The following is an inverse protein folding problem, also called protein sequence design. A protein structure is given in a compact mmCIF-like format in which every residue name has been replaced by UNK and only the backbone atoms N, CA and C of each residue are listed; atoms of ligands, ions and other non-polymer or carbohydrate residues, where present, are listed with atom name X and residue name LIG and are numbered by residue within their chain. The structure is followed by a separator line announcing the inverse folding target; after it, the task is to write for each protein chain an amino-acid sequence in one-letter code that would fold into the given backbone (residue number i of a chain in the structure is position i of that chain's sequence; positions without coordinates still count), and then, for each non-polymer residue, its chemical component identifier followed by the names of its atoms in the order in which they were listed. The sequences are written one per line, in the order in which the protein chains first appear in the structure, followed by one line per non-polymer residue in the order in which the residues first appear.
data_IF_332159337415
#
_entry.id   IF_332159337415
#
_cell.length_a   1.000
_cell.length_b   1.000
_cell.length_c   1.000
_cell.angle_alpha   90.00
_cell.angle_beta   90.00
_cell.angle_gamma   90.00
#
_symmetry.space_group_name_H-M   'P 1'
#
loop_
_entity.id
_entity.type
_entity.pdbx_description
1 polymer ?
#
# COMPACT_ATOMS: atom_id res chain seq x y z
N UNK A 1 -15.68 8.32 48.61
CA UNK A 1 -14.69 7.51 48.48
C UNK A 1 -14.72 7.40 46.55
N UNK A 2 -13.70 7.65 46.15
CA UNK A 2 -13.86 7.41 44.18
C UNK A 2 -12.73 6.60 43.91
N UNK A 3 -13.46 5.64 44.01
CA UNK A 3 -12.85 4.55 43.60
C UNK A 3 -12.83 4.31 42.12
N UNK A 4 -11.43 4.19 41.44
CA UNK A 4 -11.70 4.10 40.05
C UNK A 4 -12.33 2.95 39.13
N UNK A 5 -13.17 3.15 38.24
CA UNK A 5 -13.97 1.92 37.67
C UNK A 5 -12.34 1.82 37.38
N UNK A 6 -13.10 -0.36 37.64
CA UNK A 6 -12.61 -0.57 36.52
C UNK A 6 -13.25 -1.86 35.68
N UNK A 7 -12.86 -2.45 34.54
CA UNK A 7 -13.33 -3.03 33.91
C UNK A 7 -13.77 -4.66 34.43
N UNK A 8 -14.71 -5.39 33.97
CA UNK A 8 -14.69 -6.77 34.65
C UNK A 8 -13.95 -7.50 33.20
N UNK A 9 -12.51 -8.00 33.80
CA UNK A 9 -11.83 -8.39 33.01
C UNK A 9 -12.00 -10.02 32.09
N UNK A 10 -12.56 -10.84 32.70
CA UNK A 10 -13.31 -12.18 32.49
C UNK A 10 -14.23 -11.75 31.19
N UNK A 11 -15.13 -10.58 30.87
CA UNK A 11 -15.72 -10.36 30.24
C UNK A 11 -15.16 -10.16 28.72
N UNK A 12 -13.83 -9.67 28.74
CA UNK A 12 -13.20 -9.36 27.34
C UNK A 12 -12.38 -10.22 27.11
N UNK A 13 -12.50 -10.07 25.88
CA UNK A 13 -12.15 -11.14 24.58
C UNK A 13 -10.52 -11.14 24.55
N UNK A 14 -9.95 -12.44 24.17
CA UNK A 14 -8.62 -11.97 24.22
C UNK A 14 -8.21 -12.55 23.03
N UNK A 15 -8.96 -11.94 22.11
CA UNK A 15 -8.55 -11.77 20.60
C UNK A 15 -8.23 -10.72 19.78
N UNK A 16 -8.25 -10.21 19.23
CA UNK A 16 -7.86 -8.85 17.94
C UNK A 16 -8.77 -8.05 18.18
N UNK A 17 -8.45 -7.02 18.47
CA UNK A 17 -9.83 -6.19 18.40
C UNK A 17 -9.56 -4.44 18.33
N UNK A 18 -10.83 -3.69 18.88
CA UNK A 18 -10.69 -2.32 19.05
C UNK A 18 -11.37 -2.33 20.65
N UNK A 19 -10.78 -1.30 21.31
CA UNK A 19 -11.80 -1.08 22.48
C UNK A 19 -11.63 0.36 22.60
N UNK A 20 -12.89 0.98 22.98
CA UNK A 20 -13.21 2.16 23.62
C UNK A 20 -13.92 2.42 24.90
N UNK A 21 -13.15 3.46 25.39
CA UNK A 21 -12.92 3.95 26.94
C UNK A 21 -14.26 5.06 26.75
N UNK A 22 -15.28 5.12 27.44
CA UNK A 22 -16.36 5.92 28.07
C UNK A 22 -16.79 6.40 28.87
N UNK A 23 -16.94 7.80 29.19
CA UNK A 23 -17.08 7.87 30.25
C UNK A 23 -19.22 7.71 30.69
N UNK A 24 -19.11 8.53 31.91
CA UNK A 24 -20.51 8.46 32.41
C UNK A 24 -21.78 8.62 31.79
N UNK A 25 -21.50 9.62 30.72
CA UNK A 25 -22.58 9.62 29.41
C UNK A 25 -22.33 8.84 28.53
N UNK A 26 -21.49 8.36 28.28
CA UNK A 26 -21.51 7.10 27.15
C UNK A 26 -20.70 8.02 26.25
N UNK A 27 -19.86 9.15 26.27
CA UNK A 27 -19.48 9.66 25.02
C UNK A 27 -17.92 9.04 25.17
N UNK A 28 -17.13 9.12 24.34
CA UNK A 28 -15.92 7.96 23.74
C UNK A 28 -14.81 9.08 23.74
N UNK A 29 -14.22 8.47 25.16
CA UNK A 29 -12.82 9.36 25.79
C UNK A 29 -11.37 8.40 24.75
N UNK A 30 -11.45 7.31 23.92
CA UNK A 30 -10.36 6.89 23.78
C UNK A 30 -10.48 5.41 23.15
N UNK A 31 -9.91 5.54 21.93
CA UNK A 31 -10.08 4.50 20.87
C UNK A 31 -8.29 3.90 20.84
N UNK A 32 -8.59 2.67 21.03
CA UNK A 32 -7.25 2.06 20.56
C UNK A 32 -7.31 0.63 20.19
N UNK A 33 -6.52 -0.22 19.48
CA UNK A 33 -6.69 -1.28 19.19
C UNK A 33 -5.09 -2.19 20.11
N UNK A 34 -5.57 -3.57 19.98
CA UNK A 34 -4.73 -4.82 20.31
C UNK A 34 -4.48 -6.00 19.94
N UNK A 35 -3.86 -6.59 20.14
CA UNK A 35 -4.02 -8.33 19.34
C UNK A 35 -4.53 -9.16 20.40
N UNK A 36 -4.64 -8.64 21.67
CA UNK A 36 -5.47 -9.28 22.70
C UNK A 36 -6.07 -8.31 23.12
N UNK A 37 -7.02 -7.99 23.24
CA UNK A 37 -7.81 -7.10 23.80
C UNK A 37 -7.86 -7.25 25.24
N UNK A 38 -8.30 -8.14 26.27
CA UNK A 38 -8.10 -8.64 27.98
C UNK A 38 -6.68 -7.81 28.31
N UNK A 39 -5.77 -8.48 27.36
CA UNK A 39 -4.00 -8.16 28.16
C UNK A 39 -3.88 -6.91 27.89
N UNK A 40 -4.69 -6.24 27.26
CA UNK A 40 -4.66 -4.55 26.83
C UNK A 40 -4.92 -3.91 27.52
N UNK A 41 -6.32 -4.31 27.98
CA UNK A 41 -7.16 -3.30 28.57
C UNK A 41 -6.72 -3.78 30.19
N UNK A 42 -6.33 -4.69 30.20
CA UNK A 42 -5.79 -4.76 32.03
C UNK A 42 -4.31 -4.43 31.84
N UNK A 43 -3.57 -3.65 30.95
CA UNK A 43 -2.31 -3.06 31.61
C UNK A 43 -2.80 -1.54 31.59
N UNK A 44 -3.00 -0.53 31.27
CA UNK A 44 -4.20 0.33 31.91
C UNK A 44 -4.29 0.41 33.17
N UNK A 45 -4.63 -0.74 34.10
CA UNK A 45 -5.35 -0.57 35.44
C UNK A 45 -3.85 -1.32 35.95
N UNK A 46 -2.94 -1.40 35.99
CA UNK A 46 -2.14 -2.58 36.24
C UNK A 46 -0.83 -1.81 36.94
N UNK A 47 -0.02 -0.67 35.76
CA UNK A 47 0.92 0.30 35.72
C UNK A 47 0.39 1.55 36.07
N UNK A 48 -0.65 2.10 36.74
CA UNK A 48 -1.28 3.28 36.30
C UNK A 48 -0.03 4.58 37.06
N UNK A 49 0.80 4.64 37.48
CA UNK A 49 1.57 5.47 37.66
C UNK A 49 2.92 5.44 36.69
N UNK A 50 2.67 4.53 35.82
CA UNK A 50 3.88 4.56 34.46
C UNK A 50 3.06 5.11 33.31
N UNK A 51 1.91 5.08 33.47
CA UNK A 51 1.38 6.03 32.01
C UNK A 51 1.60 7.21 32.63
N UNK A 52 1.52 8.18 31.09
CA UNK A 52 1.77 9.77 30.94
C UNK A 52 0.18 10.31 31.28
N UNK A 53 0.61 11.71 32.22
CA UNK A 53 -0.44 12.37 32.88
C UNK A 53 -2.05 12.51 31.98
N UNK A 54 -1.58 12.52 30.67
CA UNK A 54 -2.79 12.20 29.79
C UNK A 54 -3.71 11.17 30.19
N UNK A 55 -3.23 10.09 29.54
CA UNK A 55 -3.56 8.46 29.75
C UNK A 55 -4.35 8.26 31.18
N UNK A 56 -3.42 8.98 33.06
CA UNK A 56 -4.10 8.64 33.75
C UNK A 56 -5.51 9.46 33.97
N UNK A 57 -5.43 10.71 33.33
CA UNK A 57 -6.80 11.28 33.59
C UNK A 57 -7.86 10.89 32.36
N UNK A 58 -7.75 10.00 31.38
CA UNK A 58 -8.24 9.46 30.56
C UNK A 58 -8.81 8.11 31.31
N UNK A 59 -8.36 7.70 32.40
CA UNK A 59 -8.55 6.66 33.08
C UNK A 59 -9.47 6.67 34.33
N UNK A 60 -9.07 7.61 34.69
CA UNK A 60 -10.12 8.23 35.95
C UNK A 60 -11.42 8.83 35.47
N UNK A 61 -11.66 9.60 34.35
CA UNK A 61 -12.77 9.58 33.69
C UNK A 61 -13.78 8.46 33.21
N UNK A 62 -13.04 7.14 32.70
CA UNK A 62 -13.42 6.51 32.00
C UNK A 62 -14.47 5.41 33.02
N UNK A 63 -15.57 5.08 32.64
CA UNK A 63 -16.84 4.07 33.32
C UNK A 63 -17.48 3.16 32.38
N UNK A 64 -17.17 3.34 31.31
CA UNK A 64 -17.04 1.93 30.21
C UNK A 64 -16.14 1.33 29.25
N UNK A 65 -16.16 0.35 28.89
CA UNK A 65 -15.31 -0.16 28.15
C UNK A 65 -15.99 -0.86 27.31
N UNK A 66 -16.15 -0.51 25.94
CA UNK A 66 -16.89 -1.50 24.60
C UNK A 66 -16.03 -1.87 23.95
N UNK A 67 -15.68 -3.63 23.49
CA UNK A 67 -15.03 -3.91 22.48
C UNK A 67 -15.59 -4.40 21.35
N UNK A 68 -14.39 -4.10 20.08
CA UNK A 68 -15.37 -4.94 18.82
C UNK A 68 -13.73 -5.76 18.52
N UNK A 69 -14.46 -7.49 18.52
CA UNK A 69 -13.40 -8.13 18.03
C UNK A 69 -13.16 -8.18 16.80
N UNK A 70 -12.22 -8.29 16.21
CA UNK A 70 -11.77 -8.57 14.62
C UNK A 70 -11.12 -9.84 14.53
N UNK A 71 -11.09 -9.79 13.46
CA UNK A 71 -10.61 -11.43 12.70
C UNK A 71 -9.01 -11.45 12.89
N UNK A 72 -8.39 -10.18 12.44
CA UNK A 72 -7.35 -10.05 12.38
C UNK A 72 -6.71 -8.54 13.09
N UNK A 73 -4.85 -8.64 12.87
CA UNK A 73 -4.66 -7.23 13.13
C UNK A 73 -4.60 -6.15 12.25
N UNK A 74 -4.96 -6.36 11.16
CA UNK A 74 -4.95 -5.64 9.80
C UNK A 74 -6.71 -4.90 10.32
N UNK A 75 -7.86 -5.77 10.24
CA UNK A 75 -8.48 -5.37 10.55
C UNK A 75 -9.23 -5.05 11.85
N UNK A 76 -8.10 -4.86 12.66
CA UNK A 76 -8.22 -3.61 13.90
C UNK A 76 -7.70 -2.89 13.57
N UNK A 77 -6.63 -2.06 12.59
CA UNK A 77 -5.96 -1.22 12.62
C UNK A 77 -7.25 -0.24 11.67
N UNK A 78 -7.97 -1.49 10.55
CA UNK A 78 -8.53 -0.29 10.11
C UNK A 78 -9.71 0.15 10.80
N UNK A 79 -10.44 -0.53 11.42
CA UNK A 79 -11.69 0.01 12.09
C UNK A 79 -11.08 0.86 13.28
N UNK A 80 -9.83 0.88 13.87
CA UNK A 80 -9.87 2.11 14.64
C UNK A 80 -9.47 3.08 13.93
N UNK A 81 -8.79 3.19 13.17
CA UNK A 81 -8.61 4.18 12.06
C UNK A 81 -9.74 4.92 11.60
N UNK A 82 -10.56 4.23 11.28
CA UNK A 82 -12.16 4.56 10.90
C UNK A 82 -12.94 5.52 12.12
N UNK A 83 -13.14 4.44 13.58
CA UNK A 83 -13.43 5.10 14.69
C UNK A 83 -12.83 6.37 14.96
N UNK A 84 -11.20 6.34 14.98
CA UNK A 84 -10.80 7.56 15.27
C UNK A 84 -10.98 9.11 14.44
N UNK A 85 -11.43 8.94 12.97
CA UNK A 85 -11.35 10.16 12.28
C UNK A 85 -13.22 10.15 12.20
N UNK A 86 -14.78 9.29 12.62
CA UNK A 86 -15.86 9.61 13.12
C UNK A 86 -15.86 9.94 14.29
N UNK A 87 -15.43 9.35 15.51
CA UNK A 87 -15.56 9.89 16.97
C UNK A 87 -14.80 11.10 17.44
N UNK A 88 -13.40 11.49 16.84
CA UNK A 88 -12.58 12.45 16.99
C UNK A 88 -12.15 12.04 18.84
N UNK A 89 -11.89 11.32 19.10
CA UNK A 89 -11.67 11.20 20.89
C UNK A 89 -11.04 12.11 21.57
N UNK A 90 -11.18 12.77 22.33
CA UNK A 90 -10.46 13.98 23.05
C UNK A 90 -8.83 13.44 23.81
N UNK A 91 -8.94 11.84 23.88
CA UNK A 91 -7.50 11.43 24.90
C UNK A 91 -7.11 11.04 23.70
N UNK A 92 -7.36 10.91 22.11
CA UNK A 92 -6.76 10.44 20.99
C UNK A 92 -5.58 11.57 20.39
N UNK A 93 -4.15 11.24 20.35
CA UNK A 93 -3.47 12.65 19.67
C UNK A 93 -3.45 12.64 18.15
N UNK A 94 -3.45 11.35 17.49
CA UNK A 94 -2.94 11.45 15.84
C UNK A 94 -4.05 10.39 15.68
N UNK A 95 -4.09 10.58 14.18
CA UNK A 95 -4.91 9.65 13.27
C UNK A 95 -6.02 10.27 13.30
N UNK A 96 -7.00 11.91 14.29
CA UNK A 96 -8.08 11.97 13.86
C UNK A 96 -8.69 12.44 12.89
N UNK A 97 -7.84 13.29 11.61
CA UNK A 97 -8.29 13.81 10.40
C UNK A 97 -7.04 12.72 9.65
N UNK A 98 -7.99 12.86 8.12
CA UNK A 98 -7.33 12.32 7.23
C UNK A 98 -6.12 13.10 6.56
N UNK A 99 -5.12 12.63 5.92
CA UNK A 99 -4.23 13.46 5.27
C UNK A 99 -3.58 12.83 3.89
N UNK A 100 -3.88 13.78 3.10
CA UNK A 100 -3.62 14.51 2.02
C UNK A 100 -1.71 13.59 1.83
N UNK A 101 -1.78 12.49 0.83
CA UNK A 101 -0.53 11.95 0.70
C UNK A 101 -0.71 12.05 -0.82
N UNK A 102 0.41 12.36 -1.15
CA UNK A 102 1.17 12.58 -2.51
C UNK A 102 1.52 10.85 -3.05
N UNK A 103 0.68 11.08 -4.15
CA UNK A 103 0.73 9.54 -5.49
C UNK A 103 2.24 10.34 -6.63
N UNK A 104 2.54 9.50 -7.58
CA UNK A 104 3.25 10.06 -8.75
C UNK A 104 2.18 8.63 -9.58
N UNK A 105 1.43 10.05 -10.55
CA UNK A 105 0.44 9.67 -11.26
C UNK A 105 0.69 9.35 -12.97
N UNK A 106 1.16 8.21 -13.52
CA UNK A 106 1.02 8.11 -14.81
C UNK A 106 -1.09 8.34 -15.51
N UNK A 107 -0.78 9.19 -16.46
CA UNK A 107 -2.35 9.60 -16.76
C UNK A 107 -2.42 9.25 -18.08
N UNK A 108 -2.80 7.32 -17.58
CA UNK A 108 -2.97 6.53 -19.08
C UNK A 108 -4.60 6.42 -19.87
N UNK A 109 -5.10 7.67 -19.21
CA UNK A 109 -6.46 8.13 -19.74
C UNK A 109 -6.12 9.22 -20.98
N UNK A 110 -4.65 9.66 -20.53
CA UNK A 110 -4.81 11.38 -21.78
C UNK A 110 -4.05 9.92 -23.25
N UNK A 111 -4.34 10.42 -24.58
CA UNK A 111 -3.29 10.03 -25.52
C UNK A 111 -2.18 9.93 -25.19
N UNK A 112 -1.22 10.73 -25.01
CA UNK A 112 -0.16 10.62 -24.40
C UNK A 112 0.61 10.79 -23.23
N UNK A 113 0.23 10.37 -22.24
CA UNK A 113 1.06 9.65 -20.55
C UNK A 113 1.78 10.60 -20.13
N UNK A 114 1.52 11.06 -19.02
CA UNK A 114 2.73 12.06 -18.31
C UNK A 114 2.67 11.34 -16.97
N UNK A 115 4.09 11.72 -16.18
CA UNK A 115 4.32 11.74 -14.96
C UNK A 115 4.06 12.90 -14.40
N UNK A 116 2.93 13.33 -13.35
CA UNK A 116 3.09 13.98 -12.61
C UNK A 116 2.68 13.37 -11.12
N UNK A 117 3.17 14.48 -9.49
CA UNK A 117 2.95 14.70 -8.32
C UNK A 117 1.49 14.98 -8.04
N UNK A 118 0.36 14.11 -7.83
CA UNK A 118 -1.14 14.76 -7.43
C UNK A 118 -1.21 13.83 -5.91
N UNK A 119 -2.03 14.77 -5.25
CA UNK A 119 -2.53 14.18 -3.77
C UNK A 119 -4.37 13.22 -4.22
N UNK A 120 -4.55 13.82 -5.54
CA UNK A 120 -5.98 13.38 -5.82
C UNK A 120 -5.87 12.10 -6.38
N UNK A 121 -6.39 11.13 -5.60
CA UNK A 121 -6.43 9.77 -5.95
C UNK A 121 -8.12 9.49 -6.90
N UNK A 122 -8.19 9.04 -8.00
CA UNK A 122 -9.43 8.71 -8.83
C UNK A 122 -9.22 7.63 -9.25
N UNK A 123 -10.38 7.42 -9.93
CA UNK A 123 -11.09 5.82 -10.50
C UNK A 123 -10.87 6.09 -11.72
N UNK A 124 -10.16 7.09 -12.58
CA UNK A 124 -9.57 7.77 -13.86
C UNK A 124 -8.47 7.27 -14.75
N UNK A 125 -8.96 5.74 -14.60
CA UNK A 125 -7.75 4.56 -15.33
C UNK A 125 -6.78 5.13 -15.54
N UNK A 126 -5.86 6.09 -14.85
CA UNK A 126 -4.53 6.30 -14.89
C UNK A 126 -3.76 5.77 -13.41
N UNK A 127 -2.74 5.21 -13.62
CA UNK A 127 -1.69 4.51 -12.44
C UNK A 127 -1.32 5.40 -11.48
N UNK A 128 -1.07 4.86 -9.92
CA UNK A 128 -1.22 5.87 -9.40
C UNK A 128 0.12 5.29 -8.18
N UNK A 129 1.39 5.43 -8.51
CA UNK A 129 2.31 4.86 -7.40
C UNK A 129 2.62 5.66 -6.03
N UNK A 130 2.48 4.66 -4.79
CA UNK A 130 2.61 5.24 -3.70
C UNK A 130 1.58 4.58 -2.41
N UNK A 131 0.91 5.38 -1.98
CA UNK A 131 1.12 6.68 -1.05
C UNK A 131 2.17 7.37 -0.86
N UNK A 132 3.09 8.27 -1.04
CA UNK A 132 4.29 8.47 -0.14
C UNK A 132 4.12 9.29 1.20
N UNK A 133 5.40 9.43 1.98
CA UNK A 133 4.70 10.08 3.23
C UNK A 133 4.93 11.32 3.20
N UNK A 134 5.55 12.09 2.42
CA UNK A 134 5.69 13.57 1.63
C UNK A 134 6.27 13.70 0.33
N UNK A 135 6.23 15.09 0.11
CA UNK A 135 5.95 15.37 -1.36
C UNK A 135 7.58 15.36 -1.97
N UNK A 136 8.73 15.11 -0.95
CA UNK A 136 10.29 15.09 -1.50
C UNK A 136 10.20 13.79 -1.73
N UNK A 137 9.72 12.67 -1.18
CA UNK A 137 9.66 11.35 -1.83
C UNK A 137 9.40 11.16 -3.13
N UNK A 138 8.00 11.52 -2.95
CA UNK A 138 7.06 11.41 -4.50
C UNK A 138 7.93 11.86 -6.01
N UNK A 139 8.72 13.48 -5.05
CA UNK A 139 9.29 13.90 -6.18
C UNK A 139 10.34 13.50 -6.87
N UNK A 140 11.23 12.60 -5.61
CA UNK A 140 12.38 11.60 -5.89
C UNK A 140 11.95 10.72 -7.02
N UNK A 141 10.56 10.14 -7.09
CA UNK A 141 10.44 9.09 -7.43
C UNK A 141 10.30 9.33 -8.95
N UNK A 142 9.24 10.37 -8.71
CA UNK A 142 9.01 11.20 -10.28
C UNK A 142 10.04 11.57 -11.20
N UNK A 143 11.31 12.39 -10.56
CA UNK A 143 13.01 12.63 -11.00
C UNK A 143 13.45 11.09 -11.52
N UNK A 144 13.28 9.95 -10.94
CA UNK A 144 14.33 8.87 -11.46
C UNK A 144 13.39 7.94 -12.33
N UNK A 145 11.92 7.96 -12.43
CA UNK A 145 11.26 7.65 -13.59
C UNK A 145 10.91 8.81 -14.92
N UNK A 146 11.50 9.82 -14.78
CA UNK A 146 11.53 10.99 -15.96
C UNK A 146 12.92 11.07 -16.65
N UNK A 147 14.06 10.36 -15.59
CA UNK A 147 15.16 10.32 -15.75
C UNK A 147 15.40 9.25 -16.89
N UNK A 148 14.53 8.08 -16.57
CA UNK A 148 14.98 6.60 -17.73
C UNK A 148 13.80 7.00 -18.85
N UNK A 149 12.82 7.86 -18.57
CA UNK A 149 11.65 7.94 -19.69
C UNK A 149 11.39 8.95 -20.13
N UNK A 150 11.54 9.36 -21.23
CA UNK A 150 11.63 10.75 -22.16
C UNK A 150 9.83 10.97 -21.93
N UNK A 151 9.24 11.01 -21.06
CA UNK A 151 7.99 11.22 -21.00
C UNK A 151 7.70 12.96 -21.05
N UNK A 152 6.43 13.10 -21.62
CA UNK A 152 6.33 14.73 -21.54
C UNK A 152 6.25 15.14 -20.57
N UNK A 153 6.50 17.13 -20.24
CA UNK A 153 6.07 17.12 -19.00
C UNK A 153 5.09 18.50 -19.21
N UNK A 154 5.00 18.59 -20.15
CA UNK A 154 4.10 19.85 -20.50
C UNK A 154 2.49 19.48 -20.39
N UNK A 155 1.70 20.08 -20.15
CA UNK A 155 0.24 20.43 -19.78
C UNK A 155 -0.84 20.35 -20.59
N UNK A 156 -2.07 20.00 -21.08
CA UNK A 156 -2.65 20.40 -21.98
C UNK A 156 -2.73 18.91 -22.72
N UNK A 157 -4.04 19.23 -23.87
CA UNK A 157 -4.32 18.11 -24.97
C UNK A 157 -3.18 18.03 -25.95
N UNK A 158 -2.30 17.18 -26.60
CA UNK A 158 -1.34 17.10 -27.46
C UNK A 158 -1.98 16.37 -28.63
N UNK A 159 -1.80 17.22 -29.80
CA UNK A 159 -2.36 16.92 -31.37
C UNK A 159 -0.78 16.98 -32.15
N UNK A 160 -0.30 15.59 -32.72
CA UNK A 160 1.00 15.47 -33.66
C UNK A 160 0.64 16.47 -34.72
N UNK A 161 1.47 16.73 -34.99
CA UNK A 161 1.72 17.41 -36.45
C UNK A 161 0.93 18.92 -36.40
N UNK A 162 0.75 19.19 -35.12
CA UNK A 162 0.24 20.50 -34.95
C UNK A 162 1.78 21.51 -34.66
N UNK A 163 2.50 20.96 -33.66
CA UNK A 163 3.99 21.59 -33.61
C UNK A 163 5.05 21.48 -34.36
N UNK A 164 5.41 22.61 -35.14
CA UNK A 164 6.45 21.89 -36.48
C UNK A 164 8.01 22.07 -36.03
N UNK A 165 8.07 22.85 -34.58
CA UNK A 165 9.55 22.20 -34.19
C UNK A 165 9.29 21.81 -32.83
N UNK A 166 10.28 21.17 -32.03
CA UNK A 166 10.44 20.70 -31.21
C UNK A 166 10.89 21.41 -29.85
N UNK A 167 10.19 21.45 -28.65
CA UNK A 167 10.23 22.09 -27.97
C UNK A 167 11.71 22.00 -27.07
N UNK A 168 12.25 22.52 -26.35
CA UNK A 168 13.68 22.35 -25.13
C UNK A 168 13.72 21.22 -24.66
N UNK A 169 12.67 20.95 -24.30
CA UNK A 169 12.85 19.31 -23.82
C UNK A 169 13.03 18.67 -24.30
N UNK A 170 12.39 18.36 -25.73
CA UNK A 170 13.22 17.36 -26.99
C UNK A 170 14.72 17.66 -27.12
N UNK A 171 15.18 18.90 -26.90
CA UNK A 171 16.17 19.35 -27.35
C UNK A 171 17.97 18.53 -26.02
N UNK A 172 17.34 18.59 -24.67
CA UNK A 172 17.71 18.45 -23.83
C UNK A 172 17.23 16.37 -23.39
N UNK A 173 16.44 15.75 -24.49
CA UNK A 173 16.47 14.53 -23.95
C UNK A 173 15.43 14.07 -23.32
N UNK A 174 14.69 15.40 -22.44
CA UNK A 174 13.57 14.78 -21.24
C UNK A 174 12.01 14.59 -22.03
N UNK A 175 12.03 14.69 -23.00
CA UNK A 175 10.44 13.85 -23.93
C UNK A 175 11.01 14.05 -25.33
N UNK A 176 10.04 12.82 -25.72
CA UNK A 176 10.38 12.20 -26.98
C UNK A 176 9.10 13.08 -28.11
N UNK A 177 9.31 14.52 -27.80
CA UNK A 177 7.96 15.06 -28.33
C UNK A 177 7.09 14.77 -28.99
N UNK A 178 6.17 14.17 -28.96
CA UNK A 178 4.53 13.12 -28.87
C UNK A 178 4.39 14.50 -30.35
N UNK A 179 4.35 15.68 -29.93
CA UNK A 179 3.47 16.88 -30.77
C UNK A 179 3.91 16.94 -31.82
N UNK A 180 5.24 16.50 -32.44
CA UNK A 180 5.66 16.90 -33.53
C UNK A 180 5.15 16.37 -34.44
N UNK A 181 5.36 14.40 -34.50
CA UNK A 181 4.11 14.19 -35.59
C UNK A 181 4.23 12.42 -34.96
N UNK A 182 3.50 11.82 -36.20
CA UNK A 182 3.70 10.32 -36.24
C UNK A 182 4.73 9.36 -35.64
N UNK A 183 5.89 9.40 -35.78
CA UNK A 183 6.84 8.86 -35.68
C UNK A 183 7.29 8.53 -34.35
N UNK A 184 7.34 10.56 -33.72
CA UNK A 184 7.83 10.53 -32.63
C UNK A 184 6.63 9.91 -31.46
N UNK A 185 5.68 10.39 -32.10
CA UNK A 185 3.93 9.68 -31.11
C UNK A 185 4.32 8.01 -31.09
N UNK A 186 4.81 7.27 -32.07
CA UNK A 186 4.64 6.15 -31.82
C UNK A 186 6.09 5.65 -30.54
N UNK A 187 7.40 6.23 -31.09
CA UNK A 187 8.19 6.33 -29.74
C UNK A 187 8.17 6.81 -28.73
N UNK A 188 6.92 7.57 -28.54
CA UNK A 188 6.27 8.19 -27.15
C UNK A 188 5.98 6.88 -26.24
N UNK A 189 4.38 6.04 -27.32
CA UNK A 189 4.25 5.02 -26.59
C UNK A 189 5.44 3.85 -26.02
N UNK A 190 6.48 3.71 -27.03
CA UNK A 190 7.20 2.40 -26.77
C UNK A 190 7.74 3.31 -25.23
N UNK A 191 8.49 4.32 -25.04
CA UNK A 191 8.52 4.64 -23.72
C UNK A 191 8.09 4.42 -23.03
N UNK A 192 6.42 4.56 -22.96
CA UNK A 192 5.20 4.12 -21.96
C UNK A 192 4.69 2.66 -21.86
N UNK A 193 5.13 2.36 -22.99
CA UNK A 193 4.95 0.61 -22.45
C UNK A 193 6.49 0.07 -21.94
N UNK A 194 7.51 0.55 -21.84
CA UNK A 194 8.88 0.70 -21.08
C UNK A 194 8.80 0.53 -19.61
N UNK A 195 8.29 1.87 -19.38
CA UNK A 195 7.79 2.28 -18.29
C UNK A 195 7.18 1.54 -17.46
N UNK A 196 5.69 1.10 -18.16
CA UNK A 196 5.07 -0.27 -17.21
C UNK A 196 5.96 -1.10 -16.88
N UNK A 197 6.38 -1.75 -18.06
CA UNK A 197 7.00 -2.94 -18.21
C UNK A 197 7.98 -3.28 -16.71
N UNK A 198 8.79 -1.78 -16.76
CA UNK A 198 9.64 -1.88 -15.87
C UNK A 198 9.02 -1.76 -14.50
N UNK A 199 8.20 -1.09 -14.18
CA UNK A 199 7.23 -1.20 -13.05
C UNK A 199 6.79 -2.34 -12.59
N UNK A 200 6.16 -3.38 -13.44
CA UNK A 200 5.59 -4.65 -13.18
C UNK A 200 6.96 -5.28 -12.87
N UNK A 201 8.39 -5.41 -13.64
CA UNK A 201 9.19 -5.95 -12.39
C UNK A 201 9.63 -5.48 -10.81
N UNK A 202 9.16 -4.50 -10.81
CA UNK A 202 9.18 -3.65 -9.51
C UNK A 202 10.12 -2.62 -9.23
N UNK A 203 10.15 -2.36 -7.80
CA UNK A 203 11.20 -1.51 -7.11
C UNK A 203 13.01 -2.09 -7.33
N UNK A 204 13.46 -2.73 -7.35
CA UNK A 204 14.79 -2.97 -7.78
C UNK A 204 15.20 -3.40 -9.06
N UNK A 205 14.19 -3.27 -10.02
CA UNK A 205 14.18 -3.15 -11.37
C UNK A 205 14.57 -1.99 -12.05
N UNK A 206 14.01 -1.13 -11.41
CA UNK A 206 14.06 0.57 -11.61
C UNK A 206 15.57 0.95 -11.29
N UNK A 207 15.78 0.69 -9.75
CA UNK A 207 17.34 0.78 -9.22
C UNK A 207 18.26 0.12 -10.26
N UNK A 208 18.10 -1.06 -10.46
CA UNK A 208 18.97 -1.67 -11.14
C UNK A 208 18.94 -1.25 -12.80
N UNK A 209 18.18 -0.38 -13.31
CA UNK A 209 18.04 0.42 -14.88
C UNK A 209 18.69 1.64 -14.26
N UNK A 210 18.32 2.74 -13.49
CA UNK A 210 19.59 3.15 -12.70
C UNK A 210 20.90 3.05 -12.75
N UNK A 211 21.31 2.15 -12.21
CA UNK A 211 22.59 1.66 -11.77
C UNK A 211 23.33 1.68 -13.76
N UNK A 212 22.55 1.26 -14.26
CA UNK A 212 23.25 0.51 -15.67
C UNK A 212 23.37 1.91 -16.48
N UNK A 213 22.19 2.98 -16.51
CA UNK A 213 22.40 4.43 -16.86
C UNK A 213 23.71 5.12 -16.32
N UNK A 214 23.90 5.07 -15.10
CA UNK A 214 25.20 5.26 -14.21
C UNK A 214 26.56 4.61 -14.85
N UNK A 215 26.48 3.35 -14.99
CA UNK A 215 27.89 2.68 -15.73
C UNK A 215 27.78 3.23 -16.90
N UNK A 216 26.80 2.93 -17.93
CA UNK A 216 27.19 3.97 -19.24
C UNK A 216 27.50 5.46 -19.16
N UNK A 217 27.59 6.37 -18.01
CA UNK A 217 27.23 7.62 -18.54
C UNK A 217 28.94 7.52 -18.04
N UNK A 218 29.48 6.64 -16.87
CA UNK A 218 30.40 6.60 -16.35
C UNK A 218 31.94 5.95 -17.97
N UNK A 219 31.48 5.04 -18.21
CA UNK A 219 32.20 3.95 -19.50
C UNK A 219 32.62 5.58 -20.31
N UNK A 220 31.67 6.11 -21.02
CA UNK A 220 32.14 7.46 -21.92
C UNK A 220 32.38 8.88 -21.47
N UNK A 221 32.98 8.57 -19.83
CA UNK A 221 33.51 9.73 -19.48
C UNK A 221 32.77 10.83 -18.69
N UNK A 222 31.43 10.77 -18.94
CA UNK A 222 30.39 11.81 -18.81
C UNK A 222 30.49 11.60 -17.25
N UNK A 223 31.19 12.21 -16.19
CA UNK A 223 31.22 11.80 -14.91
C UNK A 223 30.06 12.91 -14.35
N UNK A 224 29.65 14.23 -14.77
CA UNK A 224 28.87 15.10 -13.91
C UNK A 224 27.70 14.54 -14.11
N UNK A 225 26.79 13.52 -15.42
CA UNK A 225 25.79 12.55 -15.52
C UNK A 225 26.27 11.58 -14.38
N UNK A 226 27.45 10.69 -14.32
CA UNK A 226 27.27 9.62 -13.44
C UNK A 226 27.32 9.87 -12.38
N UNK A 227 27.62 11.05 -11.97
CA UNK A 227 27.17 11.62 -10.42
C UNK A 227 26.29 12.28 -10.11
N UNK A 228 25.34 12.47 -11.02
CA UNK A 228 23.93 12.80 -11.04
C UNK A 228 23.16 11.81 -10.33
N UNK A 229 23.39 10.71 -11.41
CA UNK A 229 22.71 9.13 -11.46
C UNK A 229 23.05 8.81 -10.11
N UNK A 230 24.02 8.55 -9.62
CA UNK A 230 24.47 8.23 -8.08
C UNK A 230 24.03 8.92 -6.74
N UNK A 231 24.19 10.00 -6.68
CA UNK A 231 22.82 10.91 -6.33
C UNK A 231 21.43 10.48 -6.10
N UNK A 232 20.34 10.77 -7.16
CA UNK A 232 19.63 10.06 -7.76
C UNK A 232 19.33 8.58 -7.03
N UNK A 233 20.15 7.76 -7.43
CA UNK A 233 20.09 6.60 -6.74
C UNK A 233 19.86 6.25 -5.42
N UNK A 234 20.49 6.92 -4.61
CA UNK A 234 20.82 6.46 -2.90
C UNK A 234 19.93 7.53 -2.98
N UNK A 235 19.02 8.46 -3.11
CA UNK A 235 17.58 8.85 -2.87
C UNK A 235 16.35 8.08 -2.97
N UNK A 236 16.18 7.83 -4.38
CA UNK A 236 15.99 6.57 -4.36
C UNK A 236 15.42 5.17 -3.54
N UNK A 237 16.99 5.09 -3.27
CA UNK A 237 16.66 3.92 -2.52
C UNK A 237 16.48 4.16 -0.84
N UNK A 238 16.77 5.34 -0.70
CA UNK A 238 15.78 6.27 0.85
C UNK A 238 14.71 6.49 0.77
N UNK A 239 13.94 6.95 -0.19
CA UNK A 239 12.27 6.82 -0.64
C UNK A 239 11.95 5.74 -0.43
N UNK A 240 12.41 4.69 -0.85
CA UNK A 240 11.73 3.19 -1.16
C UNK A 240 11.88 2.47 0.45
N UNK A 241 12.65 3.26 1.38
CA UNK A 241 13.09 1.92 2.38
C UNK A 241 12.34 1.85 3.03
N UNK A 242 11.69 0.38 3.87
CA UNK A 242 10.87 0.40 4.22
C UNK A 242 9.08 0.49 3.95
N UNK A 243 9.31 0.39 1.86
CA UNK A 243 7.91 0.58 0.98
C UNK A 243 8.00 -0.54 -0.47
N UNK A 244 8.72 -1.74 0.06
CA UNK A 244 8.25 -2.56 -1.18
C UNK A 244 7.11 -2.22 -2.25
N UNK A 245 5.89 -1.60 -2.01
CA UNK A 245 4.91 -1.53 -2.92
C UNK A 245 4.76 0.07 -2.94
N UNK A 246 5.89 0.81 -2.65
CA UNK A 246 5.49 1.98 -3.08
C UNK A 246 5.50 2.34 -5.07
N UNK A 247 6.44 1.72 -5.92
CA UNK A 247 6.71 1.90 -7.16
C UNK A 247 5.80 0.16 -8.01
N UNK A 248 4.90 -0.13 -6.91
CA UNK A 248 4.27 -1.01 -7.33
C UNK A 248 2.63 -0.33 -7.81
N UNK A 249 2.02 0.07 -9.03
CA UNK A 249 0.97 0.92 -9.72
C UNK A 249 -0.43 0.01 -8.44
N UNK A 250 -1.27 1.26 -7.90
CA UNK A 250 -2.21 0.32 -6.83
C UNK A 250 -3.16 -0.43 -7.25
N UNK A 251 -3.18 -0.64 -8.59
CA UNK A 251 -4.40 -1.34 -9.26
C UNK A 251 -3.50 -2.64 -9.65
N UNK A 252 -2.33 -2.46 -9.38
CA UNK A 252 -1.63 -3.89 -9.59
C UNK A 252 -1.49 -4.56 -8.78
N UNK A 253 -1.56 -4.15 -7.19
CA UNK A 253 -1.56 -4.07 -5.70
C UNK A 253 -2.48 -5.98 -5.54
N UNK A 254 -2.11 -6.38 -6.10
CA UNK A 254 -3.17 -8.20 -5.43
C UNK A 254 -2.14 -8.98 -4.66
N UNK A 255 -2.49 -9.18 -3.24
CA UNK A 255 -1.69 -9.77 -2.51
C UNK A 255 -2.36 -10.95 -1.66
N UNK A 256 -1.81 -11.93 -1.87
CA UNK A 256 -2.30 -13.00 -0.35
C UNK A 256 -1.19 -12.72 0.18
N UNK A 257 -1.77 -12.86 1.76
CA UNK A 257 -0.72 -12.85 2.88
C UNK A 257 -1.17 -14.09 3.33
N UNK A 258 0.05 -15.24 3.59
CA UNK A 258 -0.57 -16.09 4.24
C UNK A 258 0.22 -16.25 5.28
N UNK A 259 -0.17 -16.39 6.72
CA UNK A 259 -0.10 -16.62 7.99
C UNK A 259 -0.16 -18.10 8.34
N UNK A 260 1.36 -18.88 9.34
CA UNK A 260 0.30 -20.06 9.77
C UNK A 260 0.31 -19.68 11.43
N UNK A 261 -0.71 -20.19 11.86
CA UNK A 261 -1.06 -20.22 13.39
C UNK A 261 -0.96 -21.61 13.84
N UNK A 262 -1.09 -21.50 14.76
CA UNK A 262 -1.45 -22.47 16.47
C UNK A 262 -2.38 -22.91 16.37
N UNK A 263 -2.96 -23.64 16.60
CA UNK A 263 -2.40 -25.35 15.89
C UNK A 263 -1.73 -25.55 14.76
N UNK A 264 -0.75 -26.06 14.34
CA UNK A 264 -0.67 -26.59 13.16
C UNK A 264 -1.70 -27.26 12.66
N UNK A 265 -1.19 -26.55 11.35
CA UNK A 265 -2.53 -27.16 10.10
C UNK A 265 -3.95 -26.16 9.94
N UNK A 266 -3.68 -24.73 10.41
CA UNK A 266 -4.90 -23.61 10.07
C UNK A 266 -3.62 -22.72 9.72
N UNK A 267 -4.28 -21.77 8.91
CA UNK A 267 -3.78 -20.54 7.71
C UNK A 267 -4.74 -19.58 7.92
N UNK A 268 -4.07 -18.55 7.61
CA UNK A 268 -5.08 -17.17 7.76
C UNK A 268 -4.37 -16.96 6.48
N UNK A 269 -5.45 -16.51 5.19
CA UNK A 269 -4.92 -15.72 4.19
C UNK A 269 -5.73 -14.37 4.66
N UNK A 270 -4.83 -13.69 4.19
CA UNK A 270 -5.47 -12.28 4.27
C UNK A 270 -5.11 -11.55 2.96
N UNK A 271 -6.23 -11.03 2.56
CA UNK A 271 -6.75 -10.77 0.59
C UNK A 271 -6.66 -9.45 0.05
N UNK A 272 -5.68 -8.52 -0.19
CA UNK A 272 -5.57 -7.30 -0.63
C UNK A 272 -5.83 -7.49 -2.44
N UNK A 273 -6.61 -6.42 -2.44
CA UNK A 273 -7.13 -5.78 -4.07
C UNK A 273 -6.22 -4.44 -4.12
N UNK A 274 -6.31 -4.23 -5.06
CA UNK A 274 -5.61 -2.91 -5.72
C UNK A 274 -5.26 -2.12 -4.06
N UNK A 275 -4.81 -2.92 -3.54
CA UNK A 275 -3.99 -2.45 -2.78
C UNK A 275 -4.58 -1.94 -1.37
N UNK A 276 -6.06 -2.53 -1.44
CA UNK A 276 -7.11 -2.31 0.11
C UNK A 276 -7.41 -3.82 0.12
N UNK A 277 -8.05 -3.56 1.58
CA UNK A 277 -8.30 -5.24 2.13
C UNK A 277 -9.50 -5.89 1.79
N UNK A 278 -9.27 -6.52 1.21
CA UNK A 278 -10.75 -7.53 0.14
C UNK A 278 -10.99 -8.51 1.01
N UNK A 279 -10.95 -8.88 1.97
CA UNK A 279 -11.24 -9.81 2.97
C UNK A 279 -10.19 -10.97 3.58
N UNK A 280 -10.85 -12.29 4.53
CA UNK A 280 -10.10 -12.72 5.20
C UNK A 280 -10.71 -14.17 4.73
N UNK A 281 -9.75 -15.29 4.81
CA UNK A 281 -9.97 -16.51 4.03
C UNK A 281 -9.64 -17.66 5.33
N UNK A 282 -10.05 -18.48 6.09
CA UNK A 282 -9.02 -19.36 7.30
C UNK A 282 -9.11 -20.46 5.79
N UNK A 283 -7.54 -21.03 5.89
CA UNK A 283 -7.40 -22.46 5.14
C UNK A 283 -7.73 -23.28 6.17
N UNK A 284 -8.45 -24.30 6.30
CA UNK A 284 -8.04 -26.01 7.05
C UNK A 284 -7.76 -26.88 5.53
N UNK A 285 -7.26 -28.01 6.29
CA UNK A 285 -6.72 -28.56 4.89
C UNK A 285 -7.64 -29.61 3.88
N UNK A 286 -9.38 -28.69 4.03
CA UNK A 286 -10.32 -29.65 3.92
C UNK A 286 -10.49 -29.36 2.51
N UNK A 287 -11.09 -29.84 1.79
CA UNK A 287 -11.48 -29.38 0.10
C UNK A 287 -12.43 -28.40 -0.17
N UNK A 288 -13.38 -27.48 1.11
CA UNK A 288 -14.11 -26.80 1.44
C UNK A 288 -13.03 -25.39 1.10
N UNK A 289 -12.38 -25.39 1.50
CA UNK A 289 -11.55 -23.84 1.97
C UNK A 289 -10.83 -23.58 0.92
N UNK A 290 -10.33 -24.41 0.44
CA UNK A 290 -10.18 -24.27 -1.69
C UNK A 290 -11.14 -23.69 -2.11
N UNK A 291 -11.97 -24.20 -2.27
CA UNK A 291 -13.67 -23.77 -3.22
C UNK A 291 -13.73 -22.26 -2.86
N UNK A 292 -13.57 -22.06 -1.17
CA UNK A 292 -13.70 -20.63 -0.54
C UNK A 292 -12.92 -19.78 -1.07
N UNK A 293 -11.56 -20.16 -0.96
CA UNK A 293 -10.64 -19.15 -1.94
C UNK A 293 -10.62 -18.78 -3.43
N UNK A 294 -11.04 -19.92 -3.85
CA UNK A 294 -11.51 -20.22 -5.61
C UNK A 294 -12.49 -19.01 -5.67
N UNK A 295 -13.62 -19.06 -4.85
CA UNK A 295 -15.03 -18.33 -5.20
C UNK A 295 -14.56 -16.76 -4.61
N UNK A 296 -14.07 -16.95 -3.52
CA UNK A 296 -13.43 -15.73 -3.01
C UNK A 296 -12.29 -15.02 -4.22
N UNK A 297 -11.83 -15.47 -4.91
CA UNK A 297 -10.97 -15.12 -6.26
C UNK A 297 -11.78 -14.43 -7.65
N UNK A 298 -12.98 -15.20 -7.49
CA UNK A 298 -13.73 -14.62 -8.65
C UNK A 298 -14.62 -13.34 -8.71
N UNK A 299 -14.79 -13.55 -7.29
CA UNK A 299 -15.81 -12.55 -6.54
C UNK A 299 -15.32 -11.13 -6.63
N UNK A 300 -16.02 -10.02 -7.31
CA UNK A 300 -15.51 -8.64 -7.08
C UNK A 300 -15.86 -8.00 -5.99
N UNK A 301 -14.89 -7.89 -5.29
CA UNK A 301 -15.04 -7.11 -3.24
C UNK A 301 -15.75 -5.72 -3.65
N UNK A 302 -15.59 -5.73 -4.68
CA UNK A 302 -16.56 -4.23 -5.08
C UNK A 302 -17.88 -4.00 -4.88
N UNK A 303 -18.35 -5.21 -5.00
CA UNK A 303 -19.78 -5.75 -5.09
C UNK A 303 -20.70 -5.87 -3.75
N UNK A 304 -19.94 -5.72 -2.62
CA UNK A 304 -20.21 -6.06 -1.17
C UNK A 304 -19.70 -4.88 0.03
N UNK A 305 -20.06 -3.51 -0.95
CA UNK A 305 -19.65 -2.29 0.00
C UNK A 305 -20.63 -1.24 0.26
N UNK A 306 -21.74 -1.75 0.82
CA UNK A 306 -23.13 -0.58 1.04
C UNK A 306 -22.72 0.50 0.37
N UNK A 307 -21.68 1.50 0.90
CA UNK A 307 -21.72 2.87 0.98
C UNK A 307 -20.48 2.84 -0.52
N UNK A 308 -20.01 4.28 -1.26
CA UNK A 308 -19.31 5.07 -1.88
C UNK A 308 -18.02 5.04 -0.32
N UNK A 309 -17.04 4.81 -0.28
CA UNK A 309 -16.30 5.50 0.18
C UNK A 309 -15.59 6.78 -0.25
N UNK A 310 -14.88 7.78 0.63
CA UNK A 310 -14.61 8.89 0.59
C UNK A 310 -12.99 8.84 -0.17
N UNK A 311 -12.27 9.38 -1.30
CA UNK A 311 -11.40 9.12 -1.43
C UNK A 311 -10.28 9.32 -0.48
N UNK A 312 -10.41 9.83 0.69
CA UNK A 312 -9.74 9.84 1.74
C UNK A 312 -9.33 8.73 2.32
N UNK A 313 -10.57 7.94 2.59
CA UNK A 313 -10.80 6.72 3.35
C UNK A 313 -10.02 5.76 2.69
N UNK A 314 -10.40 6.09 1.51
CA UNK A 314 -9.36 5.06 0.45
C UNK A 314 -8.02 5.45 0.69
N UNK A 315 -7.42 6.49 0.54
CA UNK A 315 -6.05 6.62 0.89
C UNK A 315 -5.39 6.24 2.07
N UNK A 316 -6.19 6.69 3.10
CA UNK A 316 -6.13 5.97 4.40
C UNK A 316 -6.06 4.32 4.25
N UNK A 317 -6.97 3.82 4.43
CA UNK A 317 -6.37 2.28 3.88
C UNK A 317 -4.96 1.64 2.81
N UNK A 318 -5.36 1.90 2.11
CA UNK A 318 -3.80 1.92 1.36
C UNK A 318 -2.40 2.49 1.74
N UNK A 319 -2.56 3.45 2.88
CA UNK A 319 -1.36 3.68 3.85
C UNK A 319 -1.05 2.74 4.87
N UNK A 320 -2.54 2.49 5.20
CA UNK A 320 -2.76 1.26 6.50
C UNK A 320 -2.28 0.19 5.93
N UNK A 321 -2.59 -0.48 4.94
CA UNK A 321 -2.28 -2.12 4.09
C UNK A 321 -0.71 -1.84 3.97
N UNK A 322 -0.29 -0.96 3.15
CA UNK A 322 0.92 -0.65 2.67
C UNK A 322 2.28 -1.11 4.21
N UNK A 323 1.47 -0.04 5.17
CA UNK A 323 2.62 -0.11 6.54
C UNK A 323 2.13 -1.40 7.10
N UNK A 324 0.95 -2.08 6.82
CA UNK A 324 0.86 -3.71 7.44
C UNK A 324 1.51 -4.77 6.85
N UNK A 325 1.61 -4.59 5.19
CA UNK A 325 2.35 -5.60 4.91
C UNK A 325 4.09 -5.83 5.12
N UNK A 326 4.61 -4.15 5.64
CA UNK A 326 5.63 -3.86 5.84
C UNK A 326 5.95 -4.77 6.66
N UNK A 327 5.04 -4.48 8.23
CA UNK A 327 5.76 -5.13 9.68
C UNK A 327 5.25 -6.37 9.32
N UNK A 328 4.82 -7.15 8.62
CA UNK A 328 4.29 -8.58 8.89
C UNK A 328 5.06 -9.57 7.61
N UNK A 329 5.79 -8.78 6.77
CA UNK A 329 6.76 -8.96 5.68
C UNK A 329 7.72 -10.29 6.17
N UNK A 330 8.10 -10.28 7.78
CA UNK A 330 9.37 -11.67 7.85
C UNK A 330 7.78 -12.39 8.56
N UNK A 331 6.66 -12.43 9.09
CA UNK A 331 5.86 -13.46 9.28
C UNK A 331 4.89 -13.89 9.01
N UNK A 332 5.42 -13.33 7.35
CA UNK A 332 4.01 -13.80 6.41
C UNK A 332 4.82 -13.99 5.25
N UNK A 333 3.98 -14.91 4.36
CA UNK A 333 4.51 -15.13 2.70
C UNK A 333 3.75 -14.76 2.16
N UNK A 334 4.38 -14.17 1.20
CA UNK A 334 3.20 -13.09 0.20
C UNK A 334 2.85 -13.79 -1.06
N UNK A 335 1.98 -14.14 -2.01
CA UNK A 335 1.73 -14.41 -3.03
C UNK A 335 1.35 -13.12 -3.75
N UNK A 336 2.07 -12.57 -4.70
CA UNK A 336 1.32 -11.24 -5.72
C UNK A 336 0.93 -11.58 -7.24
N UNK A 337 -0.12 -11.89 -7.17
CA UNK A 337 -0.91 -12.18 -8.73
C UNK A 337 -1.21 -10.74 -9.20
N UNK A 338 -1.59 -11.01 -10.38
CA UNK A 338 -1.98 -10.15 -11.59
C UNK A 338 -3.74 -9.88 -11.58
N UNK A 339 -4.54 -9.08 -11.84
CA UNK A 339 -5.85 -8.97 -12.25
C UNK A 339 -6.44 -9.82 -13.28
N UNK A 340 -5.47 -10.20 -13.90
CA UNK A 340 -5.57 -11.16 -15.23
C UNK A 340 -5.32 -12.54 -15.09
N UNK A 341 -4.34 -13.33 -13.54
CA UNK A 341 -4.40 -14.41 -13.22
C UNK A 341 -5.56 -15.26 -12.69
N UNK A 342 -5.62 -16.35 -13.49
CA UNK A 342 -7.10 -16.87 -13.09
C UNK A 342 -6.70 -17.66 -11.59
N UNK A 343 -8.36 -18.00 -11.80
CA UNK A 343 -8.31 -18.30 -10.07
C UNK A 343 -8.06 -19.56 -9.53
N UNK A 344 -7.61 -20.30 -10.52
CA UNK A 344 -6.99 -21.83 -10.52
C UNK A 344 -5.78 -21.95 -10.37
N UNK A 345 -4.85 -20.74 -11.13
CA UNK A 345 -3.50 -20.94 -10.94
C UNK A 345 -3.22 -19.65 -10.04
N UNK A 346 -4.17 -18.96 -9.24
CA UNK A 346 -3.55 -18.31 -7.74
C UNK A 346 -3.87 -19.76 -6.79
N UNK A 347 -4.74 -20.38 -6.77
CA UNK A 347 -4.95 -21.42 -6.07
C UNK A 347 -3.82 -22.28 -5.83
N UNK A 348 -3.12 -22.54 -6.86
CA UNK A 348 -2.22 -23.72 -7.08
C UNK A 348 -1.13 -22.92 -6.61
N UNK A 349 -0.65 -21.62 -6.97
CA UNK A 349 -0.03 -21.10 -6.47
C UNK A 349 0.11 -20.88 -4.73
N UNK A 350 -1.17 -20.88 -4.24
CA UNK A 350 -1.57 -20.83 -2.85
C UNK A 350 -1.01 -22.25 -1.91
N UNK A 351 -1.29 -23.63 -3.18
CA UNK A 351 -0.77 -24.88 -2.61
C UNK A 351 0.37 -25.16 -2.41
N UNK A 352 1.02 -24.51 -3.93
CA UNK A 352 2.50 -25.07 -3.37
C UNK A 352 3.31 -23.70 -2.04
N UNK A 353 2.97 -22.91 -2.14
CA UNK A 353 3.73 -22.13 -1.26
C UNK A 353 3.13 -22.77 0.37
N UNK A 354 2.12 -23.62 0.52
CA UNK A 354 1.71 -24.16 1.40
C UNK A 354 2.17 -25.50 1.80
N UNK A 355 2.80 -26.08 0.79
CA UNK A 355 3.27 -27.00 0.84
C UNK A 355 4.42 -27.70 1.09
N UNK A 356 5.51 -26.35 0.08
CA UNK A 356 6.95 -26.08 0.16
C UNK A 356 7.18 -25.25 1.81
N UNK A 357 7.38 -26.68 2.55
CA UNK A 357 8.12 -25.95 4.33
C UNK A 357 9.19 -25.10 3.97
N UNK A 358 9.09 -24.66 2.64
CA UNK A 358 11.10 -23.57 2.72
C UNK A 358 10.91 -22.31 2.95
N UNK A 359 11.50 -22.02 4.07
CA UNK A 359 11.48 -20.31 4.32
C UNK A 359 11.77 -19.31 3.67
N UNK A 360 11.15 -18.03 4.06
CA UNK A 360 11.28 -16.92 3.23
C UNK A 360 12.32 -17.02 2.42
N UNK A 361 11.83 -16.25 1.10
CA UNK A 361 12.37 -15.82 0.08
C UNK A 361 11.82 -14.67 -0.21
N UNK A 362 12.41 -13.56 0.16
CA UNK A 362 12.08 -12.01 0.14
C UNK A 362 11.98 -11.75 -1.48
N UNK A 363 11.03 -10.96 -1.76
CA UNK A 363 10.73 -10.58 -3.02
C UNK A 363 11.80 -10.63 -4.38
N UNK A 364 11.80 -11.64 -4.98
CA UNK A 364 12.42 -12.58 -6.02
C UNK A 364 12.04 -12.04 -6.90
N UNK A 365 12.28 -12.34 -7.93
CA UNK A 365 11.72 -12.49 -9.57
C UNK A 365 11.16 -13.93 -10.14
N UNK A 366 11.52 -14.63 -9.63
CA UNK A 366 10.81 -16.30 -9.19
C UNK A 366 9.18 -15.92 -8.83
N UNK A 367 8.66 -15.17 -7.97
CA UNK A 367 7.45 -15.64 -7.32
C UNK A 367 6.56 -14.17 -8.48
N UNK A 368 6.77 -13.68 -9.60
CA UNK A 368 6.41 -12.81 -10.81
C UNK A 368 6.35 -14.69 -11.83
N UNK A 369 5.03 -14.78 -11.22
CA UNK A 369 4.18 -15.50 -12.04
C UNK A 369 4.22 -14.21 -13.90
N UNK A 370 5.12 -14.80 -14.58
CA UNK A 370 5.22 -14.18 -15.85
C UNK A 370 3.91 -14.02 -16.45
N UNK A 371 3.74 -12.78 -16.57
CA UNK A 371 2.47 -12.48 -17.69
C UNK A 371 3.05 -11.06 -18.22
N UNK A 372 3.45 -11.51 -19.34
CA UNK A 372 3.02 -10.60 -20.03
C UNK A 372 3.60 -10.68 -21.63
N UNK A 373 2.36 -11.72 -22.58
CA UNK A 373 2.67 -11.69 -24.12
C UNK A 373 1.05 -11.50 -24.14
N UNK A 374 0.60 -10.41 -24.85
CA UNK A 374 0.27 -10.12 -26.30
C UNK A 374 0.11 -8.89 -25.79
#
# INVERSE_FOLDING_TARGET
MNGTWRPHLPEIPERPGVYLFRDARGAILYVGKALNLRRRIASYFHRRRAHPRRLRRMIRRARAVTTHETGSELEALLLESRLLKQETPPFNRLSTAYVALPFVKLTLAEPFPRLLITREFASDGSHYLGPFPHFGSAAVVLAALQRLFALRTCEGAILPGVTPRPCEAFQVRKCAAPCVGPQQASTYHGHVDGLLALLARGPEAVLQRLREERQRAAEVMFFERASHLHTLQAALSEALAGRPLALIPVAWRNILAIFDHQPPHTRELICIRHGLFAGRVALDEGPQAWHRLATWLTCDPSAGDPAPRSTDAVVDELRIVAGWLQRTRTRARWIHFSPQTSPTTAVEAVREATSSGRGHEPWGPKATLTIMRT
#
